data_IF_854159570437
#
_entry.id   IF_854159570437
#
_cell.length_a   1.000
_cell.length_b   1.000
_cell.length_c   1.000
_cell.angle_alpha   90.00
_cell.angle_beta   90.00
_cell.angle_gamma   90.00
#
_symmetry.space_group_name_H-M   'P 1'
#
loop_
_entity.id
_entity.type
_entity.pdbx_description
1 polymer ?
#
# COMPACT_ATOMS: atom_id res chain seq x y z
N UNK A 1 9.94 3.17 28.84
CA UNK A 1 10.74 4.12 28.45
C UNK A 1 10.58 5.58 28.77
N UNK A 2 10.72 5.56 30.66
CA UNK A 2 10.97 6.74 30.75
C UNK A 2 12.06 7.31 30.73
N UNK A 3 12.46 7.35 29.42
CA UNK A 3 14.31 7.75 29.06
C UNK A 3 15.39 7.11 30.18
N UNK A 4 15.00 5.72 30.38
CA UNK A 4 16.04 4.46 30.83
C UNK A 4 16.84 4.44 29.88
N UNK A 5 18.10 4.66 29.43
CA UNK A 5 18.85 4.37 28.48
C UNK A 5 19.01 2.86 28.58
N UNK A 6 19.38 1.91 29.88
CA UNK A 6 19.35 0.61 29.74
C UNK A 6 18.21 0.23 28.59
N UNK A 7 16.87 0.81 28.43
CA UNK A 7 15.73 -0.12 28.30
C UNK A 7 16.03 0.74 26.61
N UNK A 8 16.21 1.55 26.32
CA UNK A 8 16.26 2.23 25.28
C UNK A 8 17.14 1.37 24.34
N UNK A 9 18.06 1.68 24.61
CA UNK A 9 19.35 0.09 24.17
C UNK A 9 18.68 -0.90 24.22
N UNK A 10 17.80 -1.90 24.66
CA UNK A 10 17.34 -2.66 23.78
C UNK A 10 15.94 -2.79 22.51
N UNK A 11 15.58 -1.60 22.34
CA UNK A 11 14.58 -1.43 21.50
C UNK A 11 15.86 -1.23 20.30
N UNK A 12 16.74 -0.30 20.43
CA UNK A 12 17.94 0.21 19.30
C UNK A 12 18.58 -1.54 19.04
N UNK A 13 18.96 -2.11 19.99
CA UNK A 13 19.30 -3.82 20.03
C UNK A 13 18.11 -4.86 18.97
N UNK A 14 17.18 -4.46 18.95
CA UNK A 14 15.58 -5.13 18.56
C UNK A 14 15.63 -4.29 16.64
N UNK A 15 16.13 -3.30 16.66
CA UNK A 15 16.07 -2.69 15.17
C UNK A 15 17.16 -3.42 14.66
N UNK A 16 18.48 -3.56 15.27
CA UNK A 16 19.61 -3.84 14.54
C UNK A 16 19.45 -5.23 14.18
N UNK A 17 18.64 -6.44 15.19
CA UNK A 17 18.41 -7.85 15.08
C UNK A 17 17.56 -7.52 13.84
N UNK A 18 16.53 -6.78 13.37
CA UNK A 18 15.39 -6.63 12.34
C UNK A 18 16.42 -6.41 10.86
N UNK A 19 16.96 -6.04 11.05
CA UNK A 19 17.61 -5.04 10.00
C UNK A 19 18.73 -6.86 9.65
N UNK A 20 19.67 -6.62 10.27
CA UNK A 20 20.34 -8.08 10.15
C UNK A 20 20.18 -8.99 10.05
N UNK A 21 18.98 -9.52 10.86
CA UNK A 21 18.04 -11.07 10.54
C UNK A 21 17.71 -11.65 9.58
N UNK A 22 16.34 -10.34 9.48
CA UNK A 22 15.55 -10.57 8.31
C UNK A 22 15.93 -9.98 6.83
N UNK A 23 16.40 -10.60 5.71
CA UNK A 23 16.87 -10.43 4.38
C UNK A 23 15.94 -9.42 4.01
N UNK A 24 15.90 -8.60 3.40
CA UNK A 24 15.31 -7.41 2.00
C UNK A 24 14.72 -8.69 1.12
N UNK A 25 13.55 -8.50 1.18
CA UNK A 25 12.39 -9.34 0.59
C UNK A 25 12.42 -8.95 -1.29
N UNK A 26 12.62 -9.93 -2.19
CA UNK A 26 12.31 -9.58 -3.11
C UNK A 26 11.46 -8.81 -3.63
N UNK A 27 10.89 -7.76 -4.06
CA UNK A 27 9.33 -7.06 -4.75
C UNK A 27 9.10 -7.61 -5.80
N UNK A 28 7.85 -8.18 -5.92
CA UNK A 28 7.43 -9.00 -7.62
C UNK A 28 6.91 -7.20 -8.10
N UNK A 29 7.91 -6.18 -8.99
CA UNK A 29 7.32 -5.17 -9.74
C UNK A 29 6.94 -5.93 -10.79
N UNK A 30 7.70 -6.51 -11.48
CA UNK A 30 7.63 -6.62 -12.68
C UNK A 30 6.37 -7.56 -13.13
N UNK A 31 5.54 -8.01 -12.31
CA UNK A 31 4.42 -8.72 -12.73
C UNK A 31 3.19 -7.89 -12.78
N UNK A 32 1.64 -8.32 -13.45
CA UNK A 32 0.47 -7.45 -13.74
C UNK A 32 0.20 -7.11 -11.89
N UNK A 33 -0.28 -5.93 -11.59
CA UNK A 33 -0.79 -5.10 -10.69
C UNK A 33 -1.75 -5.99 -9.97
N UNK A 34 -1.40 -6.03 -8.73
CA UNK A 34 -3.02 -7.09 -7.71
C UNK A 34 -2.74 -6.00 -6.42
N UNK A 35 -3.91 -6.00 -6.05
CA UNK A 35 -4.15 -5.33 -4.66
C UNK A 35 -5.17 -5.50 -4.33
N UNK A 36 -4.76 -6.53 -2.98
CA UNK A 36 -6.01 -6.72 -1.97
C UNK A 36 -6.74 -5.94 -1.12
N UNK A 37 -7.94 -5.52 -1.70
CA UNK A 37 -8.40 -4.38 -0.73
C UNK A 37 -8.68 -4.92 0.68
N UNK A 38 -7.97 -4.29 1.71
CA UNK A 38 -8.14 -4.36 3.21
C UNK A 38 -9.46 -3.65 3.44
N UNK A 39 -9.81 -2.35 2.87
CA UNK A 39 -10.84 -1.47 3.54
C UNK A 39 -11.09 -0.36 2.52
N UNK A 40 -12.04 -0.11 2.80
CA UNK A 40 -12.72 0.55 1.00
C UNK A 40 -13.50 2.14 2.79
N UNK A 41 -12.88 3.61 1.61
CA UNK A 41 -13.24 4.81 2.50
C UNK A 41 -14.15 5.60 1.10
N UNK A 42 -15.36 6.36 1.52
CA UNK A 42 -15.48 7.14 0.95
C UNK A 42 -15.42 8.39 1.12
N UNK A 43 -14.58 9.06 0.37
CA UNK A 43 -14.23 10.40 0.33
C UNK A 43 -15.58 11.55 -0.32
N UNK A 44 -15.90 12.30 0.57
CA UNK A 44 -16.79 13.72 0.07
C UNK A 44 -16.36 13.99 -0.95
N UNK A 45 -16.71 14.36 -1.94
CA UNK A 45 -16.55 15.44 -3.42
C UNK A 45 -14.81 14.74 -4.08
N UNK A 46 -14.10 13.83 -3.50
CA UNK A 46 -13.09 12.68 -4.13
C UNK A 46 -13.57 11.45 -4.50
N UNK A 47 -14.13 10.82 -4.06
CA UNK A 47 -14.76 9.11 -4.43
C UNK A 47 -13.96 8.65 -3.66
N UNK A 48 -13.98 7.29 -4.15
CA UNK A 48 -14.01 5.77 -2.88
C UNK A 48 -12.18 5.38 -3.08
N UNK A 49 -12.10 5.40 -2.11
CA UNK A 49 -10.56 5.28 -1.90
C UNK A 49 -10.36 3.25 -1.15
N UNK A 50 -9.82 2.62 -1.85
CA UNK A 50 -9.23 1.32 -1.69
C UNK A 50 -8.13 1.43 -0.80
N UNK A 51 -8.11 0.51 0.16
CA UNK A 51 -7.12 0.49 0.95
C UNK A 51 -6.21 -0.79 0.78
N UNK A 52 -4.58 -1.24 0.92
CA UNK A 52 -4.30 -2.41 0.96
C UNK A 52 -2.71 -2.39 0.66
N UNK A 53 -1.77 -3.47 1.11
CA UNK A 53 -1.11 -3.63 0.30
C UNK A 53 -0.82 -4.39 -1.02
N UNK A 54 0.04 -3.49 -1.56
CA UNK A 54 -0.02 -4.12 -3.03
C UNK A 54 0.67 -5.43 -3.43
N UNK A 55 0.34 -6.43 -3.58
CA UNK A 55 1.00 -7.83 -3.52
C UNK A 55 1.83 -8.10 -4.65
N UNK A 56 1.57 -7.85 -5.93
CA UNK A 56 2.71 -7.35 -6.95
C UNK A 56 2.13 -6.40 -8.11
N UNK A 57 3.58 -6.22 -8.98
CA UNK A 57 2.98 -5.17 -10.43
C UNK A 57 3.88 -3.78 -9.49
N UNK A 58 2.72 -2.93 -10.11
CA UNK A 58 3.14 -1.21 -9.75
C UNK A 58 1.65 -0.99 -10.51
N UNK A 59 1.30 0.09 -9.86
CA UNK A 59 0.15 0.89 -10.04
C UNK A 59 0.60 2.73 -10.01
N UNK A 60 -0.29 3.31 -11.18
CA UNK A 60 -0.11 4.64 -11.36
C UNK A 60 -0.84 5.29 -11.59
N UNK A 61 -1.11 6.78 -11.24
CA UNK A 61 -2.26 7.13 -11.59
C UNK A 61 -2.42 7.44 -13.13
N UNK A 62 -3.95 7.22 -13.46
CA UNK A 62 -4.13 7.41 -14.41
C UNK A 62 -4.29 6.29 -15.08
N UNK A 63 -3.77 4.54 -14.51
CA UNK A 63 -3.95 3.03 -15.04
C UNK A 63 -5.80 3.05 -14.98
N UNK A 64 -5.80 2.27 -15.59
CA UNK A 64 -7.63 1.44 -15.78
C UNK A 64 -6.77 0.23 -15.20
N UNK A 65 -7.78 -0.15 -14.13
CA UNK A 65 -7.99 -1.60 -12.96
C UNK A 65 -9.23 -2.05 -13.38
N UNK A 66 -9.25 -3.54 -13.01
CA UNK A 66 -10.63 -4.24 -12.85
C UNK A 66 -10.58 -4.61 -11.35
N UNK A 67 -11.97 -4.32 -11.04
CA UNK A 67 -12.07 -4.93 -9.61
C UNK A 67 -12.44 -6.47 -10.02
N UNK A 68 -12.05 -6.80 -8.97
CA UNK A 68 -12.60 -8.42 -8.95
C UNK A 68 -12.76 -9.40 -8.10
N UNK A 69 -13.59 -10.21 -8.15
CA UNK A 69 -14.35 -10.83 -6.88
C UNK A 69 -15.98 -10.66 -6.24
N UNK A 70 -16.02 -11.31 -5.87
CA UNK A 70 -18.28 -10.78 -4.82
C UNK A 70 -18.80 -10.90 -6.42
N UNK A 71 -18.72 -9.67 -7.21
CA UNK A 71 -19.71 -9.02 -7.96
C UNK A 71 -19.36 -9.09 -9.40
N UNK A 72 -19.99 -9.06 -10.41
CA UNK A 72 -19.51 -9.20 -12.09
C UNK A 72 -18.15 -8.15 -11.72
N UNK A 73 -17.05 -8.34 -12.52
CA UNK A 73 -15.89 -7.84 -12.93
C UNK A 73 -16.13 -5.98 -13.12
N UNK A 74 -15.72 -5.25 -12.52
CA UNK A 74 -16.14 -3.72 -13.30
C UNK A 74 -14.90 -3.11 -13.66
N UNK A 75 -14.48 -2.04 -14.56
CA UNK A 75 -13.86 -1.33 -15.14
C UNK A 75 -13.28 -0.29 -14.36
N UNK A 76 -12.50 0.26 -13.38
CA UNK A 76 -12.53 1.53 -13.40
C UNK A 76 -10.88 2.50 -13.48
N UNK A 77 -10.72 3.98 -13.43
CA UNK A 77 -9.40 4.43 -13.52
C UNK A 77 -9.21 4.80 -12.21
N UNK A 78 -7.69 4.48 -11.69
CA UNK A 78 -7.35 5.06 -10.40
C UNK A 78 -6.98 6.58 -10.93
N UNK A 79 -7.32 7.50 -10.09
CA UNK A 79 -6.83 8.47 -10.17
C UNK A 79 -6.31 9.39 -9.17
N UNK A 80 -5.66 8.87 -8.26
CA UNK A 80 -4.21 8.76 -7.18
C UNK A 80 -4.13 7.74 -6.21
N UNK A 81 -2.79 8.09 -6.03
CA UNK A 81 -2.23 6.73 -5.28
C UNK A 81 -2.12 7.83 -4.00
N UNK A 82 -1.88 7.23 -2.72
CA UNK A 82 -1.74 7.85 -1.71
C UNK A 82 -0.94 6.92 -1.00
N UNK A 83 0.35 6.93 0.47
CA UNK A 83 0.39 6.42 1.81
C UNK A 83 0.94 7.38 2.45
N UNK A 84 -0.10 7.37 3.46
CA UNK A 84 0.23 8.10 4.75
C UNK A 84 0.10 9.59 4.95
N UNK A 85 -1.36 10.07 4.15
CA UNK A 85 -1.46 11.39 3.68
C UNK A 85 -0.20 11.73 2.59
N UNK A 86 0.20 11.24 2.20
CA UNK A 86 1.40 11.78 0.99
C UNK A 86 0.98 11.16 -0.59
N UNK A 87 0.97 12.20 -1.33
CA UNK A 87 0.75 11.81 -2.78
C UNK A 87 1.79 10.69 -3.11
N UNK A 88 1.95 9.82 -3.93
CA UNK A 88 2.73 8.90 -4.56
C UNK A 88 2.40 9.08 -6.09
N UNK A 89 3.29 9.06 -6.74
CA UNK A 89 3.58 9.19 -8.60
C UNK A 89 2.97 8.02 -8.90
N UNK A 90 3.70 6.40 -7.96
CA UNK A 90 3.16 5.32 -8.28
C UNK A 90 3.14 4.60 -7.23
N UNK A 91 2.10 3.46 -6.41
CA UNK A 91 2.34 2.40 -5.80
C UNK A 91 2.85 0.49 -6.19
N UNK A 92 3.40 0.36 -5.21
CA UNK A 92 4.92 -0.73 -5.81
C UNK A 92 4.47 -2.14 -4.69
N UNK A 93 4.70 -3.18 -5.34
CA UNK A 93 4.71 -4.44 -4.50
C UNK A 93 5.36 -4.11 -2.95
N UNK A 94 4.71 -4.46 -2.23
CA UNK A 94 5.05 -4.31 -1.07
C UNK A 94 5.21 -3.09 -0.03
N UNK A 95 4.52 -2.22 -1.15
CA UNK A 95 3.87 -0.91 0.25
C UNK A 95 2.89 -1.18 0.31
N UNK A 96 2.21 -0.29 1.11
CA UNK A 96 0.47 0.20 1.88
C UNK A 96 0.11 1.35 0.97
N UNK A 97 -0.90 1.35 0.40
CA UNK A 97 -1.07 2.05 -0.69
C UNK A 97 -3.05 2.73 -0.76
N UNK A 98 -3.55 3.66 -0.06
CA UNK A 98 -4.74 4.02 -0.95
C UNK A 98 -4.68 4.43 -1.93
N UNK A 99 -5.79 3.87 -2.98
CA UNK A 99 -6.03 3.71 -4.36
C UNK A 99 -7.49 4.56 -4.53
N UNK A 100 -7.12 5.82 -5.15
CA UNK A 100 -8.60 6.63 -5.04
C UNK A 100 -9.37 6.07 -6.73
N UNK A 101 -10.61 5.58 -6.64
CA UNK A 101 -11.16 5.16 -7.61
C UNK A 101 -12.19 6.17 -8.20
N UNK A 102 -12.22 5.76 -9.51
CA UNK A 102 -13.26 7.08 -10.06
C UNK A 102 -14.45 6.15 -10.60
N UNK A 103 -15.84 6.73 -9.68
CA UNK A 103 -16.90 6.75 -10.31
C UNK A 103 -17.47 5.08 -9.74
N UNK A 104 -16.73 4.33 -8.52
CA UNK A 104 -17.15 3.63 -8.19
C UNK A 104 -17.94 3.65 -7.23
#
# INVERSE_FOLDING_TARGET
LEGDAEWEKKIIELGEALDTYIPEPERDIDKPFLLPIEDVFSISGRGTVVTGRVERGIVKTGDSVEIVGINPTTTTTVTGVEMFRKLLDEGRAGENVGALLRGT
#
